data_IF_686209372291
#
_entry.id   IF_686209372291
#
_cell.length_a   1.000
_cell.length_b   1.000
_cell.length_c   1.000
_cell.angle_alpha   90.00
_cell.angle_beta   90.00
_cell.angle_gamma   90.00
#
_symmetry.space_group_name_H-M   'P 1'
#
loop_
_entity.id
_entity.type
_entity.pdbx_description
1 polymer ?
#
# COMPACT_ATOMS: atom_id res chain seq x y z
N UNK A 1 -4.39 27.03 -20.57
CA UNK A 1 -3.38 25.93 -19.83
C UNK A 1 -3.85 24.29 -20.54
N UNK A 2 -3.20 24.29 -21.01
CA UNK A 2 -3.43 22.93 -21.46
C UNK A 2 -2.91 21.87 -21.02
N UNK A 3 -3.97 21.19 -20.53
CA UNK A 3 -3.27 19.92 -19.38
C UNK A 3 -2.24 19.04 -20.77
N UNK A 4 -1.16 19.13 -20.79
CA UNK A 4 -0.69 17.95 -21.10
C UNK A 4 -0.70 16.10 -20.51
N UNK A 5 -1.52 15.30 -21.44
CA UNK A 5 -1.64 14.39 -20.78
C UNK A 5 -0.76 13.39 -20.57
N UNK A 6 -0.68 13.26 -19.04
CA UNK A 6 0.36 12.54 -18.43
C UNK A 6 0.17 11.02 -18.26
N UNK A 7 1.45 10.30 -19.20
CA UNK A 7 1.79 9.11 -19.61
C UNK A 7 1.54 8.12 -18.35
N UNK A 8 0.92 7.22 -18.20
CA UNK A 8 0.66 6.49 -16.98
C UNK A 8 1.99 6.03 -16.23
N UNK A 9 3.02 5.56 -17.58
CA UNK A 9 3.72 4.69 -17.54
C UNK A 9 5.40 5.79 -17.11
N UNK A 10 5.64 6.50 -16.33
CA UNK A 10 6.22 7.15 -16.01
C UNK A 10 6.52 7.17 -14.55
N UNK A 11 5.62 7.06 -14.02
CA UNK A 11 5.17 6.74 -12.20
C UNK A 11 5.87 5.61 -11.90
N UNK A 12 5.47 4.15 -12.73
CA UNK A 12 5.88 3.39 -12.35
C UNK A 12 7.10 2.43 -12.67
N UNK A 13 8.41 3.19 -13.32
CA UNK A 13 9.13 2.77 -13.98
C UNK A 13 10.68 2.58 -13.05
N UNK A 14 10.60 3.86 -12.23
CA UNK A 14 12.18 4.06 -11.48
C UNK A 14 11.85 3.61 -10.40
N UNK A 15 10.56 3.73 -9.70
CA UNK A 15 10.56 3.90 -7.64
C UNK A 15 9.49 2.52 -7.16
N UNK A 16 8.70 2.49 -7.95
CA UNK A 16 7.77 1.16 -8.07
C UNK A 16 8.26 0.09 -8.83
N UNK A 17 8.95 -0.96 -8.17
CA UNK A 17 9.31 -2.10 -9.02
C UNK A 17 8.29 -2.91 -9.68
N UNK A 18 7.17 -2.13 -10.21
CA UNK A 18 6.15 -3.09 -10.03
C UNK A 18 4.91 -3.51 -8.92
N UNK A 19 4.54 -4.79 -9.28
CA UNK A 19 3.76 -5.32 -8.37
C UNK A 19 4.21 -6.03 -7.31
N UNK A 20 5.04 -5.85 -5.74
CA UNK A 20 5.37 -6.65 -4.94
C UNK A 20 4.30 -8.24 -4.58
N UNK A 21 4.97 -9.08 -4.90
CA UNK A 21 4.30 -10.10 -4.80
C UNK A 21 4.85 -11.02 -3.55
N UNK A 22 4.56 -11.47 -3.03
CA UNK A 22 4.94 -12.63 -2.03
C UNK A 22 4.44 -14.25 -1.93
N UNK A 23 4.12 -14.37 -3.38
CA UNK A 23 3.94 -15.65 -3.85
C UNK A 23 4.05 -15.46 -5.28
N UNK A 24 4.61 -17.16 -5.67
CA UNK A 24 4.58 -17.19 -6.98
C UNK A 24 3.71 -17.77 -7.83
N UNK A 25 2.81 -17.39 -6.96
CA UNK A 25 1.17 -18.01 -8.03
C UNK A 25 -0.32 -17.93 -6.87
N UNK A 26 -0.92 -17.63 -7.84
CA UNK A 26 -2.22 -17.83 -7.00
C UNK A 26 -2.50 -18.99 -6.18
N UNK A 27 -2.83 -20.09 -6.34
CA UNK A 27 -2.63 -21.40 -5.70
C UNK A 27 -1.56 -21.29 -4.46
N UNK A 28 -0.71 -20.97 -4.89
CA UNK A 28 0.31 -20.72 -3.20
C UNK A 28 -0.32 -19.70 -2.48
N UNK A 29 -0.87 -18.45 -3.37
CA UNK A 29 -1.98 -17.64 -1.99
C UNK A 29 -2.61 -18.13 -1.10
N UNK A 30 -3.71 -19.46 -2.27
CA UNK A 30 -4.89 -19.97 -1.86
C UNK A 30 -4.49 -20.55 -0.82
N UNK A 31 -3.50 -21.63 -1.31
CA UNK A 31 -2.92 -22.59 -0.17
C UNK A 31 -2.96 -22.15 0.94
N UNK A 32 -1.75 -20.85 1.23
CA UNK A 32 -1.37 -20.13 2.64
C UNK A 32 -2.34 -19.62 3.34
N UNK A 33 -3.40 -19.15 2.87
CA UNK A 33 -4.62 -18.69 3.46
C UNK A 33 -5.50 -19.22 4.06
N UNK A 34 -5.16 -20.51 3.44
CA UNK A 34 -6.41 -21.65 3.56
C UNK A 34 -7.04 -22.03 4.80
N UNK A 35 -8.25 -21.43 5.19
CA UNK A 35 -8.75 -22.11 6.55
C UNK A 35 -8.19 -20.90 7.48
N UNK A 36 -8.10 -19.75 7.18
CA UNK A 36 -8.13 -18.11 7.49
C UNK A 36 -9.39 -17.50 7.08
N UNK A 37 -9.49 -16.10 8.11
CA UNK A 37 -10.34 -15.42 7.74
C UNK A 37 -10.01 -14.59 6.54
N UNK A 38 -9.11 -15.02 5.72
CA UNK A 38 -8.05 -14.31 3.93
C UNK A 38 -8.67 -15.16 3.24
N UNK A 39 -9.31 -16.44 3.28
CA UNK A 39 -9.61 -17.43 2.43
C UNK A 39 -9.76 -18.69 2.70
N UNK A 40 -11.16 -19.26 2.49
CA UNK A 40 -12.08 -18.52 2.03
C UNK A 40 -12.71 -17.29 3.00
N UNK A 41 -13.17 -16.14 2.37
CA UNK A 41 -13.61 -15.05 2.65
C UNK A 41 -14.81 -15.32 4.52
N UNK A 42 -14.44 -14.92 5.09
CA UNK A 42 -15.39 -14.96 6.30
C UNK A 42 -16.94 -14.92 5.96
N UNK A 43 -17.81 -16.40 6.19
CA UNK A 43 -19.46 -15.85 5.91
C UNK A 43 -19.75 -15.95 7.49
N UNK A 44 -19.76 -14.31 7.71
CA UNK A 44 -20.34 -13.75 8.15
C UNK A 44 -22.03 -13.60 8.22
N UNK A 45 -22.83 -14.65 8.93
CA UNK A 45 -24.33 -15.04 8.31
C UNK A 45 -25.23 -13.89 9.06
N UNK A 46 -24.75 -13.30 10.33
CA UNK A 46 -25.83 -12.00 10.88
C UNK A 46 -24.94 -10.93 11.85
N UNK A 47 -24.07 -10.83 10.69
CA UNK A 47 -23.35 -9.69 11.32
C UNK A 47 -22.68 -9.64 12.60
N UNK A 48 -21.68 -8.61 12.72
CA UNK A 48 -21.01 -8.48 14.16
C UNK A 48 -21.87 -8.20 15.36
N UNK A 49 -23.13 -8.02 15.08
CA UNK A 49 -24.11 -7.92 16.06
C UNK A 49 -24.71 -9.04 16.90
N UNK A 50 -23.84 -10.52 16.51
CA UNK A 50 -24.56 -11.91 16.83
C UNK A 50 -23.27 -12.05 17.46
N UNK A 51 -23.32 -12.70 18.92
CA UNK A 51 -22.76 -12.78 19.95
C UNK A 51 -21.63 -14.28 19.31
N UNK A 52 -22.07 -15.04 18.57
CA UNK A 52 -21.53 -16.35 17.78
C UNK A 52 -20.47 -15.81 16.52
N UNK A 53 -20.82 -14.60 15.75
CA UNK A 53 -20.07 -14.35 15.12
C UNK A 53 -18.69 -13.69 15.46
N UNK A 54 -19.39 -12.95 16.28
CA UNK A 54 -18.11 -12.12 17.15
C UNK A 54 -17.14 -13.38 18.24
N UNK A 55 -17.48 -13.95 18.54
CA UNK A 55 -16.61 -14.84 19.19
C UNK A 55 -16.16 -15.62 17.92
N UNK A 56 -16.68 -16.48 16.65
CA UNK A 56 -15.79 -16.88 16.07
C UNK A 56 -14.62 -16.29 15.51
N UNK A 57 -15.14 -15.06 15.57
CA UNK A 57 -13.43 -13.63 14.79
C UNK A 57 -13.08 -13.69 15.95
N UNK A 58 -13.21 -13.30 17.29
CA UNK A 58 -12.47 -13.36 18.38
C UNK A 58 -11.44 -14.71 18.33
N UNK A 59 -11.99 -16.05 17.92
CA UNK A 59 -11.03 -17.00 17.97
C UNK A 59 -10.21 -17.45 16.79
N UNK A 60 -10.31 -16.87 16.22
CA UNK A 60 -8.84 -16.35 14.71
C UNK A 60 -8.20 -15.51 15.34
N UNK A 61 -8.25 -14.67 16.31
CA UNK A 61 -6.91 -13.42 16.16
C UNK A 61 -5.91 -14.13 16.29
N UNK A 62 -5.31 -15.74 17.49
CA UNK A 62 -4.41 -16.18 17.44
C UNK A 62 -3.74 -16.69 16.10
N UNK A 63 -4.66 -17.28 15.33
CA UNK A 63 -3.92 -17.99 13.82
C UNK A 63 -3.67 -16.84 13.03
N UNK A 64 -4.89 -15.63 13.10
CA UNK A 64 -4.06 -14.82 11.93
C UNK A 64 -2.87 -14.33 12.56
N UNK A 65 -2.68 -13.47 13.45
CA UNK A 65 -1.52 -13.18 14.17
C UNK A 65 -0.28 -14.33 13.46
N UNK A 66 -0.63 -15.13 13.67
CA UNK A 66 0.84 -16.03 13.17
C UNK A 66 0.86 -16.07 11.98
N UNK A 67 -0.36 -16.28 11.30
CA UNK A 67 -0.31 -15.63 9.55
C UNK A 67 0.06 -14.81 9.35
N UNK A 68 0.30 -13.58 9.86
CA UNK A 68 0.72 -12.23 9.77
C UNK A 68 2.46 -12.32 9.54
N UNK A 69 2.47 -12.43 10.50
CA UNK A 69 3.92 -12.72 10.92
C UNK A 69 4.70 -14.02 9.82
N UNK A 70 3.89 -15.17 9.73
CA UNK A 70 4.93 -15.92 8.65
C UNK A 70 4.66 -15.37 6.96
N UNK A 71 3.42 -14.34 6.96
CA UNK A 71 3.55 -13.93 5.66
C UNK A 71 4.42 -12.94 5.94
N UNK A 72 5.05 -11.94 6.67
CA UNK A 72 5.73 -11.15 6.88
C UNK A 72 7.26 -11.71 6.65
N UNK A 73 7.90 -12.63 7.08
CA UNK A 73 8.66 -13.58 6.35
C UNK A 73 8.81 -13.90 5.30
N UNK A 74 7.83 -14.38 4.65
CA UNK A 74 8.18 -14.96 3.34
C UNK A 74 7.90 -13.71 2.48
N UNK A 75 7.42 -12.60 2.61
CA UNK A 75 7.53 -11.26 1.72
C UNK A 75 9.28 -10.88 1.44
N UNK A 76 9.66 -11.05 2.82
CA UNK A 76 11.20 -10.39 2.93
C UNK A 76 11.94 -11.71 1.96
N UNK A 77 11.52 -12.58 2.38
CA UNK A 77 12.46 -14.14 1.60
C UNK A 77 12.15 -13.52 -0.24
N UNK A 78 11.48 -13.35 -0.46
CA UNK A 78 10.75 -13.15 -1.82
C UNK A 78 12.24 -12.23 -2.52
N UNK A 79 12.09 -12.74 -3.78
CA UNK A 79 12.96 -11.70 -4.80
C UNK A 79 12.36 -10.39 -4.63
N UNK A 80 11.05 -10.03 -4.68
CA UNK A 80 10.57 -8.28 -4.58
C UNK A 80 10.42 -7.88 -3.09
N UNK A 81 10.71 -8.60 -1.95
CA UNK A 81 10.95 -8.23 -1.30
C UNK A 81 12.04 -7.52 -0.10
N UNK A 82 13.13 -7.14 -1.38
CA UNK A 82 14.12 -5.83 -0.96
C UNK A 82 13.62 -4.57 -1.53
N UNK A 83 12.88 -4.66 -2.33
CA UNK A 83 11.70 -3.38 -2.71
C UNK A 83 10.84 -2.61 -1.29
N UNK A 84 10.17 -3.76 -0.64
CA UNK A 84 9.29 -3.13 0.64
C UNK A 84 9.62 -2.32 1.47
N UNK A 85 11.12 -1.75 1.95
CA UNK A 85 11.61 -0.30 2.44
C UNK A 85 10.94 0.97 1.93
N UNK A 86 11.02 0.65 0.09
CA UNK A 86 10.65 1.54 -0.56
C UNK A 86 9.58 2.04 -0.86
N UNK A 87 8.28 0.91 -0.08
CA UNK A 87 6.75 1.29 -0.14
C UNK A 87 6.31 1.82 0.95
N UNK A 88 5.69 2.81 0.65
CA UNK A 88 4.94 3.54 1.75
C UNK A 88 4.94 5.14 1.46
N UNK A 89 3.69 5.74 2.23
CA UNK A 89 3.01 7.00 1.70
C UNK A 89 4.43 7.97 1.78
N UNK A 90 5.55 7.57 2.97
CA UNK A 90 6.56 8.78 2.40
C UNK A 90 7.14 8.37 1.13
N UNK A 91 7.75 7.43 0.84
CA UNK A 91 8.06 7.40 -0.80
C UNK A 91 6.80 8.04 -1.72
N UNK A 92 5.72 7.54 -2.23
CA UNK A 92 5.51 7.66 -2.79
C UNK A 92 5.00 9.49 -3.02
N UNK A 93 5.47 10.19 -1.70
CA UNK A 93 5.19 11.95 -1.48
C UNK A 93 6.34 12.02 -1.90
N UNK A 94 7.45 11.31 -1.27
CA UNK A 94 8.78 11.99 -2.30
C UNK A 94 8.82 11.76 -4.04
N UNK A 95 8.16 11.00 -4.68
CA UNK A 95 7.76 10.35 -5.96
C UNK A 95 7.13 11.70 -6.42
N UNK A 96 6.34 11.80 -5.99
CA UNK A 96 5.43 13.03 -6.46
C UNK A 96 6.21 14.17 -7.01
N UNK A 97 6.52 14.83 -5.56
CA UNK A 97 7.50 15.94 -5.75
C UNK A 97 8.39 15.57 -6.45
N UNK A 98 9.60 14.79 -6.85
CA UNK A 98 10.50 14.73 -7.72
C UNK A 98 10.05 14.82 -9.43
N UNK A 99 8.60 14.22 -9.33
CA UNK A 99 7.82 14.29 -11.03
C UNK A 99 7.56 15.68 -10.88
N UNK A 100 6.64 16.45 -9.80
CA UNK A 100 6.12 17.83 -10.02
C UNK A 100 7.34 18.38 -10.57
N UNK A 101 8.73 18.84 -10.09
CA UNK A 101 9.74 19.40 -9.63
C UNK A 101 10.38 18.82 -11.43
N UNK A 102 10.53 17.95 -11.76
CA UNK A 102 10.96 17.69 -13.69
C UNK A 102 10.19 17.93 -14.33
N UNK A 103 8.80 18.46 -14.20
CA UNK A 103 7.95 18.97 -15.54
C UNK A 103 7.73 20.08 -15.12
N UNK A 104 7.58 20.72 -14.35
CA UNK A 104 7.49 22.29 -13.98
C UNK A 104 8.32 23.28 -13.12
N UNK A 105 9.39 21.95 -12.72
CA UNK A 105 10.55 22.98 -12.24
C UNK A 105 10.80 22.46 -11.14
N UNK A 106 12.58 22.59 -10.44
CA UNK A 106 12.71 22.86 -8.93
C UNK A 106 12.20 23.99 -8.17
N UNK A 107 11.16 23.46 -7.14
CA UNK A 107 10.91 23.95 -6.00
C UNK A 107 9.45 25.11 -6.51
N UNK A 108 8.66 24.20 -7.90
CA UNK A 108 7.55 24.35 -8.21
C UNK A 108 6.08 24.37 -7.33
N UNK A 109 4.91 25.07 -7.47
CA UNK A 109 4.03 24.55 -6.87
C UNK A 109 2.88 23.84 -6.89
N UNK A 110 2.63 22.76 -6.11
CA UNK A 110 2.06 21.02 -5.88
C UNK A 110 0.62 21.66 -6.01
N UNK A 111 -0.16 21.67 -6.89
CA UNK A 111 -1.49 21.39 -7.03
C UNK A 111 -2.16 19.97 -6.92
N UNK A 112 -2.40 19.81 -5.71
CA UNK A 112 -3.20 18.13 -5.16
C UNK A 112 -4.11 17.86 -4.82
N UNK A 113 -4.91 16.65 -5.84
CA UNK A 113 -6.40 16.82 -5.55
C UNK A 113 -6.44 14.98 -4.88
N UNK A 114 -6.80 14.32 -3.65
CA UNK A 114 -6.63 13.40 -3.25
C UNK A 114 -8.32 12.60 -2.33
N UNK A 115 -8.38 11.47 -2.96
CA UNK A 115 -9.38 11.01 -2.52
C UNK A 115 -9.23 9.66 -1.64
N UNK A 116 -10.09 9.22 -0.90
CA UNK A 116 -9.50 7.68 0.34
C UNK A 116 -8.23 7.88 0.76
N UNK A 117 -7.25 7.03 0.44
CA UNK A 117 -5.53 6.87 0.82
C UNK A 117 -4.97 7.93 0.50
N UNK A 118 -5.67 8.65 -1.02
CA UNK A 118 -4.77 9.55 -1.43
C UNK A 118 -5.04 11.00 -0.62
N UNK A 119 -6.32 11.22 0.44
CA UNK A 119 -6.07 11.91 1.57
C UNK A 119 -5.05 12.03 2.49
N UNK A 120 -4.56 10.63 2.84
CA UNK A 120 -3.41 10.52 3.62
C UNK A 120 -2.13 11.04 2.91
N UNK A 121 -2.02 10.82 1.64
CA UNK A 121 -1.32 11.30 0.74
C UNK A 121 -0.83 12.81 0.31
N UNK A 122 -1.94 13.50 1.13
CA UNK A 122 -1.70 14.89 1.19
C UNK A 122 -1.04 15.31 2.21
N UNK A 123 -1.35 14.71 3.27
CA UNK A 123 -1.07 14.79 4.61
C UNK A 123 0.08 15.01 4.89
N UNK A 124 0.65 13.72 4.16
CA UNK A 124 2.13 13.13 4.40
C UNK A 124 2.54 14.71 3.39
N UNK A 125 2.34 15.02 2.35
CA UNK A 125 2.33 16.07 0.96
C UNK A 125 2.98 17.25 1.60
N UNK A 126 1.90 18.10 2.04
CA UNK A 126 1.46 19.04 3.14
C UNK A 126 2.94 19.10 3.80
N UNK A 127 3.19 18.35 5.17
CA UNK A 127 4.04 18.02 6.10
C UNK A 127 5.37 18.07 5.36
N UNK A 128 5.43 17.60 4.51
CA UNK A 128 6.99 17.38 3.77
C UNK A 128 7.35 18.76 3.18
N UNK A 129 6.69 18.94 2.51
CA UNK A 129 6.85 20.93 1.76
C UNK A 129 6.96 22.08 3.16
N UNK A 130 6.81 21.69 4.08
CA UNK A 130 6.76 22.60 5.06
C UNK A 130 7.83 22.12 6.56
N UNK A 131 8.05 20.68 5.74
CA UNK A 131 9.75 20.36 6.43
C UNK A 131 11.34 20.46 6.02
N UNK A 132 10.54 21.02 4.53
CA UNK A 132 12.20 21.45 4.06
C UNK A 132 12.46 22.74 4.31
N UNK A 133 13.86 23.05 4.87
CA UNK A 133 14.18 24.87 4.84
C UNK A 133 14.62 25.09 3.79
N UNK A 134 14.07 26.54 2.92
CA UNK A 134 14.64 26.87 1.86
C UNK A 134 16.27 26.53 2.29
N UNK A 135 16.77 25.92 0.72
CA UNK A 135 18.32 25.90 0.82
C UNK A 135 18.81 27.66 -0.12
#
# INVERSE_FOLDING_TARGET
MTLRSLHPCVLTCRFSPGLINCFDSTNEYNEFWSGTLVYPEIDIKYGFSDPSDLEYFNSQVNIMDKRWEAFGELCLKHETGQYLPYVGTTATVRDLIAIAEYFDGKGCDINYYGMSYGTTIGNYLINSMFAIPPV
#
